data_IF_463887154456
#
_entry.id   IF_463887154456
#
_cell.length_a   1.000
_cell.length_b   1.000
_cell.length_c   1.000
_cell.angle_alpha   90.00
_cell.angle_beta   90.00
_cell.angle_gamma   90.00
#
_symmetry.space_group_name_H-M   'P 1'
#
loop_
_entity.id
_entity.type
_entity.pdbx_description
1 polymer ?
#
# COMPACT_ATOMS: atom_id res chain seq x y z
N UNK A 1 -1.03 -10.50 29.29
CA UNK A 1 -2.36 -10.76 28.69
C UNK A 1 -2.06 -12.37 27.97
N UNK A 2 -2.48 -13.39 27.29
CA UNK A 2 -2.09 -14.42 27.27
C UNK A 2 -2.86 -14.37 25.68
N UNK A 3 -2.31 -14.24 24.16
CA UNK A 3 -2.75 -14.32 23.52
C UNK A 3 -3.54 -15.85 22.93
N UNK A 4 -5.08 -15.39 22.54
CA UNK A 4 -5.58 -16.30 21.60
C UNK A 4 -5.13 -16.92 20.15
N UNK A 5 -4.10 -17.71 20.63
CA UNK A 5 -4.20 -18.68 19.19
C UNK A 5 -4.93 -19.15 18.32
N UNK A 6 -6.17 -19.61 18.82
CA UNK A 6 -7.04 -19.96 18.16
C UNK A 6 -8.07 -19.13 17.30
N UNK A 7 -8.30 -17.60 18.09
CA UNK A 7 -8.68 -16.47 17.47
C UNK A 7 -7.87 -15.60 16.53
N UNK A 8 -6.59 -15.79 17.26
CA UNK A 8 -5.43 -15.69 16.09
C UNK A 8 -5.61 -15.59 14.42
N UNK A 9 -5.35 -17.33 14.65
CA UNK A 9 -5.33 -18.71 13.62
C UNK A 9 -6.99 -18.10 13.05
N UNK A 10 -7.90 -18.21 13.16
CA UNK A 10 -9.05 -17.55 12.55
C UNK A 10 -9.08 -16.54 12.09
N UNK A 11 -8.75 -15.37 12.35
CA UNK A 11 -8.35 -14.14 12.01
C UNK A 11 -7.61 -14.16 10.74
N UNK A 12 -6.26 -14.76 10.95
CA UNK A 12 -5.15 -15.31 10.08
C UNK A 12 -6.32 -15.91 8.24
N UNK A 13 -6.94 -16.69 8.91
CA UNK A 13 -7.11 -17.63 8.01
C UNK A 13 -8.18 -16.72 7.06
N UNK A 14 -9.22 -16.48 7.94
CA UNK A 14 -10.42 -14.96 7.52
C UNK A 14 -9.62 -14.22 6.55
N UNK A 15 -8.72 -13.24 7.05
CA UNK A 15 -7.78 -12.80 6.49
C UNK A 15 -7.30 -12.63 5.01
N UNK A 16 -6.87 -14.18 4.84
CA UNK A 16 -6.21 -14.79 4.05
C UNK A 16 -7.25 -14.65 2.76
N UNK A 17 -8.48 -14.59 3.17
CA UNK A 17 -9.64 -14.90 1.96
C UNK A 17 -9.49 -13.57 1.30
N UNK A 18 -9.46 -12.47 1.93
CA UNK A 18 -9.70 -11.27 1.42
C UNK A 18 -9.00 -10.56 0.54
N UNK A 19 -8.90 -10.07 -0.05
CA UNK A 19 -8.31 -9.59 -1.67
C UNK A 19 -7.07 -8.17 -0.59
N UNK A 20 -7.17 -7.71 -0.18
CA UNK A 20 -6.74 -7.01 0.88
C UNK A 20 -5.29 -7.76 1.46
N UNK A 21 -5.28 -9.26 1.83
CA UNK A 21 -4.48 -9.71 2.32
C UNK A 21 -2.86 -9.88 1.07
N UNK A 22 -3.43 -9.73 0.20
CA UNK A 22 -2.78 -9.95 -1.36
C UNK A 22 -1.77 -8.85 -1.13
N UNK A 23 -1.99 -7.77 -0.90
CA UNK A 23 -1.39 -6.28 -0.92
C UNK A 23 -0.86 -6.22 0.49
N UNK A 24 -1.70 -5.92 1.70
CA UNK A 24 -0.66 -6.09 2.82
C UNK A 24 0.23 -7.42 2.94
N UNK A 25 0.19 -8.41 2.72
CA UNK A 25 1.05 -9.20 2.71
C UNK A 25 2.05 -10.10 1.46
N UNK A 26 2.97 -9.25 1.09
CA UNK A 26 3.18 -9.82 -0.60
C UNK A 26 4.01 -11.45 -0.51
N UNK A 27 4.56 -11.62 0.54
CA UNK A 27 5.17 -13.22 1.00
C UNK A 27 4.04 -13.88 0.20
N UNK A 28 2.50 -13.80 0.83
CA UNK A 28 1.37 -14.91 0.22
C UNK A 28 1.17 -14.93 -1.29
N UNK A 29 1.46 -13.87 -1.87
CA UNK A 29 1.47 -13.93 -3.30
C UNK A 29 1.88 -15.04 -3.99
N UNK A 30 3.43 -14.62 -3.57
CA UNK A 30 4.14 -16.03 -4.29
C UNK A 30 4.20 -17.11 -3.79
N UNK A 31 3.40 -17.72 -2.72
CA UNK A 31 3.23 -18.80 -1.89
C UNK A 31 1.58 -19.80 -2.58
N UNK A 32 0.97 -18.56 -3.30
CA UNK A 32 -0.23 -18.95 -3.58
C UNK A 32 -0.07 -19.54 -5.01
N UNK A 33 -0.73 -20.51 -5.15
CA UNK A 33 -0.55 -21.61 -6.44
C UNK A 33 -1.57 -21.05 -7.35
N UNK A 34 -2.43 -19.77 -7.37
CA UNK A 34 -3.00 -18.97 -8.08
C UNK A 34 -2.34 -17.74 -8.74
N UNK A 35 -0.90 -17.71 -8.61
CA UNK A 35 -0.59 -16.33 -9.19
C UNK A 35 -0.32 -16.87 -11.24
N UNK A 36 -0.61 -16.00 -11.82
CA UNK A 36 -0.40 -16.30 -13.00
C UNK A 36 1.32 -16.22 -13.37
N UNK A 37 1.40 -17.72 -14.13
CA UNK A 37 2.73 -17.84 -13.81
C UNK A 37 3.80 -16.66 -14.64
N UNK A 38 3.30 -16.17 -15.36
CA UNK A 38 4.09 -14.97 -16.38
C UNK A 38 4.46 -14.06 -15.15
N UNK A 39 3.64 -13.85 -13.53
CA UNK A 39 3.85 -12.70 -12.80
C UNK A 39 5.07 -13.60 -12.23
N UNK A 40 4.68 -14.69 -11.78
CA UNK A 40 5.64 -15.45 -10.25
C UNK A 40 7.13 -15.42 -11.14
N UNK A 41 7.33 -15.61 -12.44
CA UNK A 41 8.54 -15.89 -13.44
C UNK A 41 9.17 -14.43 -13.35
N UNK A 42 8.22 -13.04 -13.21
CA UNK A 42 8.94 -12.12 -13.45
C UNK A 42 9.43 -11.30 -12.35
N UNK A 43 9.39 -12.12 -10.99
CA UNK A 43 9.88 -11.74 -9.63
C UNK A 43 9.08 -10.03 -9.52
N UNK A 44 8.94 -9.57 -10.34
CA UNK A 44 8.05 -8.35 -10.65
C UNK A 44 6.53 -8.43 -9.61
N UNK A 45 6.21 -7.97 -8.16
CA UNK A 45 4.89 -8.99 -7.79
C UNK A 45 3.77 -7.53 -8.23
N UNK A 46 2.71 -7.98 -8.29
CA UNK A 46 1.38 -7.12 -9.54
C UNK A 46 1.51 -5.85 -8.41
N UNK A 47 1.71 -5.66 -7.16
CA UNK A 47 1.72 -4.48 -6.23
C UNK A 47 2.34 -2.86 -6.99
N UNK A 48 3.49 -3.95 -7.52
CA UNK A 48 4.74 -2.78 -7.88
C UNK A 48 4.24 -2.39 -9.53
N UNK A 49 3.59 -3.18 -10.41
CA UNK A 49 3.29 -2.92 -11.55
C UNK A 49 1.92 -1.79 -11.35
N UNK A 50 0.89 -2.36 -10.75
CA UNK A 50 -0.49 -0.95 -10.34
C UNK A 50 -0.14 -0.14 -9.43
N UNK A 51 0.18 -0.21 -8.42
CA UNK A 51 0.65 0.82 -7.40
C UNK A 51 1.66 2.06 -7.89
N UNK A 52 2.54 1.58 -8.49
CA UNK A 52 3.79 2.33 -9.27
C UNK A 52 3.38 3.16 -10.64
N UNK A 53 2.26 2.54 -11.24
CA UNK A 53 1.54 3.07 -12.48
C UNK A 53 0.37 4.17 -12.38
N UNK A 54 -0.45 3.80 -10.77
CA UNK A 54 -1.08 4.96 -10.44
C UNK A 54 -0.64 6.20 -9.40
N UNK A 55 1.05 5.72 -8.66
CA UNK A 55 1.58 6.83 -8.09
C UNK A 55 2.28 7.86 -9.08
N UNK A 56 2.41 6.94 -10.29
CA UNK A 56 3.17 7.70 -11.20
C UNK A 56 2.22 8.26 -12.29
N UNK A 57 1.35 7.92 -12.23
CA UNK A 57 0.20 8.90 -13.39
C UNK A 57 -0.21 10.10 -11.84
N UNK A 58 -0.46 9.68 -11.10
CA UNK A 58 -1.17 11.10 -10.64
C UNK A 58 0.02 12.15 -9.57
N UNK A 59 1.45 11.04 -9.23
CA UNK A 59 2.62 12.22 -9.03
C UNK A 59 3.23 13.36 -9.83
N UNK A 60 3.64 12.42 -11.26
CA UNK A 60 4.76 12.71 -12.09
C UNK A 60 6.10 13.00 -11.91
N UNK A 61 6.22 12.15 -10.88
CA UNK A 61 8.28 12.46 -10.27
C UNK A 61 8.42 10.68 -9.97
N UNK A 62 9.51 11.10 -9.32
CA UNK A 62 10.13 9.45 -9.20
C UNK A 62 9.92 9.07 -7.97
N UNK A 63 8.58 9.30 -7.36
CA UNK A 63 8.02 8.83 -6.14
C UNK A 63 7.33 7.31 -6.30
N UNK A 64 7.34 6.58 -7.52
CA UNK A 64 6.63 5.39 -7.23
C UNK A 64 7.47 4.59 -6.33
N UNK A 65 8.68 4.05 -6.65
CA UNK A 65 9.57 3.29 -6.17
C UNK A 65 9.59 3.59 -4.83
N UNK A 66 9.49 4.85 -4.01
CA UNK A 66 9.60 5.43 -2.54
C UNK A 66 8.11 4.51 -2.17
N UNK A 67 6.64 4.81 -2.79
CA UNK A 67 5.75 4.00 -2.33
C UNK A 67 5.96 2.84 -2.30
N UNK A 68 6.22 1.75 -3.24
CA UNK A 68 6.58 0.19 -3.59
C UNK A 68 7.38 -0.11 -1.94
N UNK A 69 8.03 0.65 -1.56
CA UNK A 69 9.03 0.50 -0.74
C UNK A 69 8.34 0.83 1.00
N UNK A 70 7.56 1.48 0.93
CA UNK A 70 6.62 1.77 2.31
C UNK A 70 5.55 1.04 2.05
N UNK A 71 4.59 0.67 0.57
CA UNK A 71 3.87 -0.85 0.80
C UNK A 71 4.34 -2.14 0.93
N UNK A 72 5.64 -2.27 0.13
CA UNK A 72 6.41 -3.49 0.87
C UNK A 72 7.01 -4.23 2.55
N UNK A 73 6.96 -3.19 2.89
CA UNK A 73 7.01 -3.01 4.04
C UNK A 73 6.03 -2.62 5.49
N UNK A 74 4.61 -2.73 4.73
CA UNK A 74 3.69 -2.27 5.45
C UNK A 74 3.42 -0.94 6.21
N UNK A 75 4.54 -0.14 6.02
CA UNK A 75 4.87 1.20 6.79
C UNK A 75 5.75 0.49 8.29
N UNK A 76 6.09 -0.27 8.29
CA UNK A 76 6.47 -0.26 9.46
C UNK A 76 7.74 0.20 9.82
N UNK A 77 8.56 0.75 9.26
CA UNK A 77 9.85 1.82 9.52
C UNK A 77 9.83 3.20 9.35
N UNK A 78 8.38 3.74 8.59
CA UNK A 78 7.97 4.72 8.21
C UNK A 78 6.45 5.46 9.54
N UNK A 79 6.16 4.58 9.61
CA UNK A 79 4.57 5.28 10.52
C UNK A 79 4.77 4.57 11.95
N UNK A 80 4.37 5.69 12.94
CA UNK A 80 3.96 4.99 14.50
C UNK A 80 2.93 4.00 14.11
N UNK A 81 2.93 3.16 15.33
CA UNK A 81 2.10 1.94 15.23
C UNK A 81 0.44 2.11 15.53
N UNK A 82 -0.31 3.05 15.81
CA UNK A 82 -1.44 3.59 15.49
C UNK A 82 -1.91 3.52 14.09
N UNK A 83 -0.95 4.45 13.48
CA UNK A 83 -0.95 4.50 11.81
C UNK A 83 -0.97 3.31 11.26
N UNK A 84 -0.16 2.26 11.49
CA UNK A 84 0.41 1.52 11.02
C UNK A 84 -1.28 0.16 10.93
N UNK A 85 -1.67 0.51 11.90
CA UNK A 85 -2.96 -0.44 12.25
C UNK A 85 -3.89 0.35 11.49
N UNK A 86 -3.83 1.43 11.60
CA UNK A 86 -5.42 2.68 10.75
C UNK A 86 -5.21 2.25 9.55
N UNK A 87 -3.62 2.08 8.71
CA UNK A 87 -3.43 1.93 7.34
C UNK A 87 -3.97 0.25 7.42
N UNK A 88 -3.66 -0.52 7.92
CA UNK A 88 -4.03 -1.90 7.76
C UNK A 88 -5.77 -1.98 7.39
N UNK A 89 -6.34 -1.96 8.67
CA UNK A 89 -7.71 -0.85 8.71
C UNK A 89 -8.35 -0.94 7.55
N UNK A 90 -7.86 0.26 7.45
CA UNK A 90 -8.37 0.81 6.35
C UNK A 90 -8.66 0.46 4.79
N UNK A 91 -7.25 -0.70 4.62
CA UNK A 91 -7.78 -1.72 3.47
C UNK A 91 -7.84 -2.34 3.37
N UNK A 92 -8.61 -2.98 4.40
CA UNK A 92 -9.20 -4.18 4.83
C UNK A 92 -10.77 -3.80 4.48
N UNK A 93 -10.80 -2.48 5.04
CA UNK A 93 -12.28 -2.01 5.74
C UNK A 93 -12.92 -1.85 4.16
N UNK A 94 -12.28 -0.47 3.85
CA UNK A 94 -12.59 0.55 2.51
C UNK A 94 -12.19 -0.30 1.23
N UNK A 95 -11.11 -1.31 1.18
CA UNK A 95 -10.85 -1.94 -0.15
C UNK A 95 -8.85 -2.06 -0.56
N UNK A 96 -8.39 -2.65 -1.21
CA UNK A 96 -7.12 -3.01 -1.57
C UNK A 96 -6.58 -1.65 -2.05
N UNK A 97 -7.53 -0.42 -2.58
CA UNK A 97 -6.85 0.44 -3.69
C UNK A 97 -6.67 1.73 -2.28
N UNK A 98 -7.33 1.65 -1.29
CA UNK A 98 -6.87 2.23 -0.38
C UNK A 98 -5.07 2.67 0.02
N UNK A 99 -4.40 1.20 -0.70
CA UNK A 99 -2.93 1.66 -0.19
C UNK A 99 -2.54 2.49 -0.99
N UNK A 100 -3.04 2.79 -2.45
CA UNK A 100 -2.67 3.60 -3.11
C UNK A 100 -2.86 5.24 -2.63
N UNK A 101 -3.81 5.17 -2.16
CA UNK A 101 -4.73 6.42 -1.58
C UNK A 101 -3.66 7.13 -0.56
N UNK A 102 -3.12 6.30 0.45
CA UNK A 102 -2.13 6.34 1.52
C UNK A 102 -1.24 6.65 1.26
N UNK A 103 -0.38 6.41 0.40
CA UNK A 103 0.69 6.74 -0.39
C UNK A 103 0.88 8.23 -0.44
N UNK A 104 -0.17 8.36 -1.73
CA UNK A 104 -0.60 9.68 -2.49
C UNK A 104 -0.82 10.65 -1.11
N UNK A 105 -1.85 10.34 0.05
CA UNK A 105 -1.40 10.83 1.21
C UNK A 105 -0.40 11.37 2.01
N UNK A 106 0.16 10.66 1.99
CA UNK A 106 1.68 10.80 2.38
C UNK A 106 2.33 11.60 2.10
N UNK A 107 2.52 11.25 0.91
CA UNK A 107 3.37 12.09 -0.07
C UNK A 107 3.05 13.57 -0.33
N UNK A 108 1.32 13.52 -0.12
CA UNK A 108 1.06 15.29 0.04
C UNK A 108 1.22 15.90 1.78
N UNK A 109 1.03 14.64 2.51
CA UNK A 109 1.76 15.34 3.58
C UNK A 109 3.00 16.12 3.85
N UNK A 110 3.72 15.21 3.08
CA UNK A 110 5.45 15.59 3.04
C UNK A 110 5.84 16.28 2.03
N UNK A 111 4.66 17.54 1.75
CA UNK A 111 5.13 18.13 -0.09
C UNK A 111 5.71 19.09 0.22
N UNK A 112 5.97 19.42 1.86
CA UNK A 112 7.08 21.01 1.73
C UNK A 112 8.13 20.51 2.65
N UNK A 113 8.40 18.91 3.04
CA UNK A 113 9.96 18.60 3.24
C UNK A 113 10.52 18.24 1.36
N UNK A 114 9.50 17.31 0.79
CA UNK A 114 9.87 16.79 -0.98
C UNK A 114 10.60 18.32 -1.29
N UNK A 115 10.22 19.53 -1.39
CA UNK A 115 10.61 20.37 -1.84
C UNK A 115 11.44 20.88 -1.56
N UNK A 116 12.31 20.98 -0.04
CA UNK A 116 13.09 21.48 0.76
C UNK A 116 14.49 20.03 0.29
N UNK A 117 14.00 19.07 0.41
CA UNK A 117 14.88 17.79 0.20
C UNK A 117 15.33 17.94 -0.92
N UNK A 118 14.08 18.14 -2.19
CA UNK A 118 14.93 18.28 -3.36
C UNK A 118 15.93 19.40 -3.60
N UNK A 119 15.87 20.21 -3.15
CA UNK A 119 17.10 21.34 -3.06
C UNK A 119 18.35 21.23 -2.37
N UNK A 120 18.39 20.63 -1.48
CA UNK A 120 19.54 20.02 -0.76
C UNK A 120 20.13 18.62 -0.93
N UNK A 121 19.25 18.12 -2.46
CA UNK A 121 19.72 16.75 -3.00
C UNK A 121 19.84 15.42 -2.41
N UNK A 122 19.09 15.54 -1.23
CA UNK A 122 18.93 14.72 -0.48
C UNK A 122 17.78 13.66 -0.26
N UNK A 123 17.05 14.41 -1.06
CA UNK A 123 15.75 13.84 -1.38
C UNK A 123 15.41 11.83 -1.05
N UNK A 124 15.93 11.25 -1.79
CA UNK A 124 16.11 9.78 -1.89
C UNK A 124 16.78 9.13 -0.54
N UNK A 125 17.21 9.61 0.33
CA UNK A 125 17.58 9.52 1.66
C UNK A 125 16.83 9.70 2.58
N UNK A 126 16.05 11.11 2.32
CA UNK A 126 15.21 11.46 3.31
C UNK A 126 14.04 10.58 2.92
N UNK A 127 13.13 10.32 2.00
CA UNK A 127 12.23 9.27 1.52
C UNK A 127 12.35 7.82 2.25
N UNK A 128 13.16 7.23 2.18
CA UNK A 128 13.92 6.30 2.32
C UNK A 128 14.34 5.48 3.88
N UNK A 129 14.52 6.60 4.56
CA UNK A 129 15.42 6.56 5.65
C UNK A 129 14.41 7.28 6.89
N UNK A 130 14.03 7.87 6.80
CA UNK A 130 13.00 8.99 7.36
C UNK A 130 11.52 8.58 8.06
N UNK A 131 11.55 8.60 9.46
CA UNK A 131 10.38 8.62 9.21
C UNK A 131 9.17 9.34 9.36
N UNK A 132 8.01 8.66 8.60
CA UNK A 132 7.22 10.73 8.75
C UNK A 132 6.36 11.09 9.34
N UNK A 133 6.63 12.04 10.04
CA UNK A 133 6.34 12.51 11.76
C UNK A 133 5.19 13.34 10.98
N UNK A 134 4.00 12.81 12.12
CA UNK A 134 2.90 13.78 11.92
C UNK A 134 1.52 13.48 11.05
N UNK A 135 2.23 12.38 10.24
CA UNK A 135 0.99 11.71 9.20
C UNK A 135 -0.12 11.35 10.07
N UNK A 136 -1.15 11.26 10.29
CA UNK A 136 -2.66 10.66 10.78
C UNK A 136 -3.19 10.33 9.53
N UNK A 137 -3.42 8.74 9.53
CA UNK A 137 -4.30 8.40 8.14
C UNK A 137 -6.04 9.13 8.25
N UNK A 138 -6.69 9.56 9.61
CA UNK A 138 -7.75 9.75 9.57
C UNK A 138 -8.00 11.21 9.10
N UNK A 139 -6.40 11.99 9.13
CA UNK A 139 -6.46 12.94 8.87
C UNK A 139 -6.47 13.18 7.10
N UNK A 140 -6.53 12.08 6.54
CA UNK A 140 -6.61 12.67 5.02
C UNK A 140 -7.93 11.19 4.68
N UNK A 141 -8.94 11.13 5.51
CA UNK A 141 -9.89 9.96 4.87
C UNK A 141 -10.88 10.63 3.45
N UNK A 142 -11.30 12.37 4.07
CA UNK A 142 -11.98 12.94 3.27
C UNK A 142 -11.12 13.02 1.85
N UNK A 143 -9.91 13.46 1.52
CA UNK A 143 -9.56 13.75 0.30
C UNK A 143 -9.62 11.83 -0.19
N UNK A 144 -9.06 10.93 0.72
CA UNK A 144 -8.78 9.46 -0.20
C UNK A 144 -10.15 9.18 -0.59
N UNK A 145 -11.43 9.20 0.31
CA UNK A 145 -12.55 9.07 -0.29
C UNK A 145 -12.88 9.98 -1.79
N UNK A 146 -12.24 11.11 -1.72
CA UNK A 146 -12.26 12.22 -3.34
C UNK A 146 -11.58 11.45 -4.38
N UNK A 147 -10.62 10.94 -3.70
CA UNK A 147 -9.69 9.70 -4.84
C UNK A 147 -10.31 8.48 -5.20
N UNK A 148 -11.03 7.71 -4.14
CA UNK A 148 -11.60 7.04 -4.56
C UNK A 148 -12.46 6.99 -5.45
N UNK A 149 -13.72 8.61 -5.07
CA UNK A 149 -14.54 8.56 -5.96
C UNK A 149 -13.96 8.68 -7.76
N UNK A 150 -12.54 9.40 -7.63
CA UNK A 150 -11.96 9.57 -9.41
C UNK A 150 -11.65 8.28 -10.11
N UNK A 151 -10.92 7.36 -9.19
CA UNK A 151 -10.20 6.37 -9.64
C UNK A 151 -10.11 4.78 -8.91
N UNK A 152 -11.17 4.57 -8.64
CA UNK A 152 -11.72 3.28 -7.72
C UNK A 152 -12.10 2.67 -8.93
N UNK A 153 -12.96 2.70 -9.66
CA UNK A 153 -13.16 2.07 -11.35
C UNK A 153 -12.05 1.09 -11.93
N UNK A 154 -11.13 2.07 -11.85
CA UNK A 154 -10.01 1.62 -12.32
C UNK A 154 -8.84 0.90 -11.61
N UNK A 155 -7.96 1.51 -10.52
CA UNK A 155 -7.48 1.02 -9.71
C UNK A 155 -7.65 -0.61 -9.20
N UNK A 156 -9.41 -0.56 -8.26
CA UNK A 156 -9.56 -1.44 -7.91
C UNK A 156 -10.10 -2.64 -8.60
N UNK A 157 -10.20 -2.53 -9.96
CA UNK A 157 -10.12 -3.38 -11.36
C UNK A 157 -9.00 -3.43 -11.39
N UNK A 158 -8.34 -3.11 -11.61
CA UNK A 158 -6.87 -3.75 -11.69
C UNK A 158 -6.34 -4.79 -11.16
N UNK A 159 -6.55 -4.08 -9.81
CA UNK A 159 -6.35 -5.00 -8.46
C UNK A 159 -6.98 -6.19 -8.25
N UNK A 160 -8.03 -6.11 -8.58
CA UNK A 160 -8.98 -7.63 -9.20
C UNK A 160 -8.50 -8.60 -10.23
N UNK A 161 -7.81 -7.93 -11.16
CA UNK A 161 -7.50 -8.87 -12.46
C UNK A 161 -6.11 -10.08 -11.95
N UNK A 162 -5.68 -9.73 -10.99
CA UNK A 162 -4.31 -9.99 -10.61
C UNK A 162 -4.80 -11.27 -10.01
N UNK A 163 -6.35 -11.37 -9.37
CA UNK A 163 -6.37 -12.88 -8.90
C UNK A 163 -6.96 -13.75 -10.11
N UNK A 164 -6.65 -14.82 -10.57
CA UNK A 164 -7.49 -15.73 -11.56
C UNK A 164 -8.92 -16.06 -11.25
N UNK A 165 -9.49 -15.55 -12.13
CA UNK A 165 -10.95 -16.00 -12.57
C UNK A 165 -11.05 -17.31 -11.95
N UNK A 166 -11.75 -17.39 -10.75
CA UNK A 166 -11.82 -18.78 -10.36
C UNK A 166 -12.39 -19.63 -11.62
N UNK A 167 -12.47 -20.51 -12.29
CA UNK A 167 -13.54 -21.10 -12.74
C UNK A 167 -14.49 -22.38 -12.23
#
# INVERSE_FOLDING_TARGET
MHGDVGRSLSLLLRFSRLLPSAFLWPPRLHSSAHLPIEIAQSGIHPIYSCTAHYVEMLLKAEVPLICIQWLGQCFWNYLDWPEICHYVATCVIMGPDYQVYVCISALRHLQQDILQHTQTQDLQVFLKEEPIHGFRVSNYLEYMEGLERNYRSMVLSDMRSILPRTS
#
